data_IF_677429754492
#
_entry.id   IF_677429754492
#
_cell.length_a   1.000
_cell.length_b   1.000
_cell.length_c   1.000
_cell.angle_alpha   90.00
_cell.angle_beta   90.00
_cell.angle_gamma   90.00
#
_symmetry.space_group_name_H-M   'P 1'
#
loop_
_entity.id
_entity.type
_entity.pdbx_description
1 polymer ?
#
# COMPACT_ATOMS: atom_id res chain seq x y z
N UNK A 1 -7.23 3.05 -9.07
CA UNK A 1 -6.07 1.96 -9.38
C UNK A 1 -6.37 2.29 -11.16
N UNK A 2 -5.36 2.65 -11.76
CA UNK A 2 -4.73 3.26 -13.64
C UNK A 2 -4.42 1.97 -14.05
N UNK A 3 -4.83 1.41 -15.17
CA UNK A 3 -4.51 0.84 -15.93
C UNK A 3 -4.56 -1.02 -15.38
N UNK A 4 -4.03 -2.08 -16.19
CA UNK A 4 -4.66 -3.59 -15.72
C UNK A 4 -3.37 -4.83 -16.35
N UNK A 5 -3.19 -5.33 -15.34
CA UNK A 5 -2.29 -6.25 -16.15
C UNK A 5 -2.60 -7.44 -16.28
N UNK A 6 -3.43 -7.91 -17.63
CA UNK A 6 -4.06 -8.22 -17.94
C UNK A 6 -3.35 -9.42 -19.58
N UNK A 7 -2.47 -8.46 -20.02
CA UNK A 7 -1.50 -8.69 -21.45
C UNK A 7 -0.17 -8.61 -20.65
N UNK A 8 0.94 -9.58 -21.60
CA UNK A 8 1.86 -8.96 -21.72
C UNK A 8 2.47 -7.98 -21.36
N UNK A 9 3.80 -7.26 -20.74
CA UNK A 9 3.67 -5.92 -21.13
C UNK A 9 2.96 -4.54 -20.56
N UNK A 10 1.59 -5.45 -20.49
CA UNK A 10 0.69 -4.43 -19.81
C UNK A 10 1.02 -4.06 -18.03
N UNK A 11 0.44 -2.90 -17.92
CA UNK A 11 0.82 -2.29 -16.39
C UNK A 11 -0.29 -1.73 -15.62
N UNK A 12 -0.50 -2.03 -14.37
CA UNK A 12 -1.37 -1.35 -13.64
C UNK A 12 -0.74 -0.32 -12.17
N UNK A 13 -0.91 1.21 -12.12
CA UNK A 13 -0.48 2.28 -10.99
C UNK A 13 -1.85 2.21 -10.18
N UNK A 14 -1.57 2.02 -8.87
CA UNK A 14 -2.76 2.52 -7.74
C UNK A 14 -1.70 3.48 -7.02
N UNK A 15 -2.32 4.27 -6.61
CA UNK A 15 -2.31 5.52 -5.48
C UNK A 15 -3.21 5.67 -4.75
N UNK A 16 -2.97 5.73 -3.46
CA UNK A 16 -4.33 5.75 -2.36
C UNK A 16 -3.09 6.75 -0.89
N UNK A 17 -4.07 7.45 -1.00
CA UNK A 17 -3.98 8.30 0.32
C UNK A 17 -5.33 8.36 1.68
N UNK A 18 -4.25 7.70 2.91
CA UNK A 18 -5.16 7.60 3.78
C UNK A 18 -4.57 8.31 4.76
N UNK A 19 -5.80 8.73 5.42
CA UNK A 19 -6.08 9.77 6.79
C UNK A 19 -6.95 9.53 7.85
N UNK A 20 -5.90 8.68 8.98
CA UNK A 20 -6.99 8.07 9.62
C UNK A 20 -6.88 8.78 11.32
N UNK A 21 -7.65 9.79 11.78
CA UNK A 21 -7.76 10.47 12.81
C UNK A 21 -7.34 9.82 14.16
N UNK A 22 -7.20 10.48 14.86
CA UNK A 22 -7.06 9.27 16.57
C UNK A 22 -8.32 8.70 16.61
N UNK A 23 -9.44 9.49 17.12
CA UNK A 23 -10.60 8.85 17.08
C UNK A 23 -11.71 8.14 16.36
N UNK A 24 -11.33 8.08 15.23
CA UNK A 24 -12.35 7.95 13.86
C UNK A 24 -12.39 6.56 14.02
N UNK A 25 -12.04 4.89 13.93
CA UNK A 25 -12.63 4.00 14.13
C UNK A 25 -12.34 3.16 15.46
N UNK A 26 -12.89 2.35 16.00
CA UNK A 26 -12.56 1.41 17.33
C UNK A 26 -11.31 0.48 16.32
N UNK A 27 -9.95 0.43 17.33
CA UNK A 27 -8.84 -0.12 16.62
C UNK A 27 -9.20 -1.40 15.99
N UNK A 28 -10.40 -2.58 16.00
CA UNK A 28 -10.53 -3.69 15.09
C UNK A 28 -10.23 -3.22 13.97
N UNK A 29 -10.99 -1.93 13.70
CA UNK A 29 -11.10 -1.84 12.04
C UNK A 29 -10.12 -1.20 11.72
N UNK A 30 -9.08 -1.11 12.28
CA UNK A 30 -7.73 -0.76 11.80
C UNK A 30 -6.54 -1.37 11.04
N UNK A 31 -6.40 -1.14 9.85
CA UNK A 31 -6.10 -2.16 9.32
C UNK A 31 -4.07 -2.33 9.27
N UNK A 32 -3.88 -3.67 10.02
CA UNK A 32 -2.37 -3.63 10.01
C UNK A 32 -0.92 -3.41 9.55
N UNK A 33 -1.37 -2.97 7.96
CA UNK A 33 -0.63 -2.84 6.92
C UNK A 33 -0.20 -1.41 6.65
N UNK A 34 -1.21 -0.35 7.40
CA UNK A 34 -1.53 1.07 6.81
C UNK A 34 -0.36 1.83 7.82
N UNK A 35 -0.56 0.93 9.07
CA UNK A 35 -0.01 2.02 10.50
C UNK A 35 0.69 0.64 11.75
N UNK A 36 0.45 -0.26 10.96
CA UNK A 36 1.06 -1.28 12.16
C UNK A 36 -0.36 -2.01 13.50
N UNK A 37 -1.51 -1.53 12.73
CA UNK A 37 -2.86 -1.75 13.85
C UNK A 37 -2.27 -0.34 14.55
N UNK A 38 -3.85 0.72 14.67
CA UNK A 38 -3.70 1.50 15.22
C UNK A 38 -4.84 2.69 14.64
N UNK A 39 -5.02 3.73 15.28
CA UNK A 39 -5.33 5.06 14.92
C UNK A 39 -4.59 6.14 14.85
N UNK A 40 -4.86 7.56 14.55
CA UNK A 40 -3.61 8.43 14.56
C UNK A 40 -2.29 8.18 13.39
N UNK A 41 -2.96 7.95 12.51
CA UNK A 41 -1.94 8.12 11.26
C UNK A 41 -2.17 8.42 9.95
N UNK A 42 -1.25 9.07 8.95
CA UNK A 42 -1.55 9.75 7.68
C UNK A 42 -0.34 8.88 6.58
N UNK A 43 -0.98 8.47 5.59
CA UNK A 43 0.11 8.04 4.29
C UNK A 43 -0.22 8.34 3.29
N UNK A 44 0.74 7.79 2.16
CA UNK A 44 0.74 7.38 1.37
C UNK A 44 1.01 5.73 0.35
N UNK A 45 0.33 5.59 -0.23
CA UNK A 45 0.45 4.22 -0.83
C UNK A 45 0.46 4.07 -2.08
N UNK A 46 1.75 3.58 -3.00
CA UNK A 46 1.49 3.67 -4.22
C UNK A 46 1.97 2.42 -4.67
N UNK A 47 0.91 1.91 -5.56
CA UNK A 47 1.29 0.38 -5.92
C UNK A 47 1.42 0.61 -7.58
N UNK A 48 2.80 -0.09 -7.95
CA UNK A 48 2.68 -0.45 -9.41
C UNK A 48 2.82 -2.28 -9.42
N UNK A 49 2.00 -2.14 -10.95
CA UNK A 49 2.03 -3.24 -11.37
C UNK A 49 2.37 -3.79 -12.71
N UNK A 50 3.09 -4.65 -13.15
CA UNK A 50 3.89 -4.79 -14.24
C UNK A 50 3.79 -6.02 -14.62
N UNK A 51 3.06 -7.14 -15.91
CA UNK A 51 2.65 -8.15 -16.33
C UNK A 51 4.01 -8.02 -17.62
N UNK A 52 4.52 -8.85 -16.47
CA UNK A 52 5.79 -9.70 -17.37
C UNK A 52 5.62 -10.67 -18.64
N UNK A 53 4.94 -11.44 -18.32
CA UNK A 53 4.50 -12.58 -19.44
C UNK A 53 3.13 -12.70 -19.05
N UNK A 54 2.45 -13.66 -19.96
CA UNK A 54 1.11 -14.30 -19.55
C UNK A 54 1.08 -14.92 -18.25
N UNK A 55 2.24 -15.77 -17.81
CA UNK A 55 2.52 -16.15 -16.63
C UNK A 55 3.43 -15.53 -15.35
N UNK A 56 3.85 -14.81 -15.74
CA UNK A 56 4.70 -13.67 -14.66
C UNK A 56 4.06 -12.32 -14.52
N UNK A 57 3.94 -12.18 -13.13
CA UNK A 57 3.52 -10.45 -12.64
C UNK A 57 4.19 -9.85 -12.03
N UNK A 58 4.67 -9.01 -11.87
CA UNK A 58 5.87 -8.57 -11.25
C UNK A 58 4.50 -7.41 -10.42
N UNK A 59 4.72 -6.86 -8.74
CA UNK A 59 3.90 -5.76 -8.47
C UNK A 59 5.18 -5.26 -7.40
N UNK A 60 5.11 -3.97 -7.23
CA UNK A 60 5.60 -3.12 -6.13
C UNK A 60 5.14 -2.24 -5.55
N UNK A 61 4.64 -2.21 -3.96
CA UNK A 61 3.94 -1.54 -3.43
C UNK A 61 5.05 -0.82 -2.43
N UNK A 62 4.72 1.02 -2.50
CA UNK A 62 5.65 1.36 -1.45
C UNK A 62 4.55 2.49 -0.64
N UNK A 63 4.77 1.96 0.58
CA UNK A 63 4.04 3.08 1.93
C UNK A 63 4.93 4.08 2.42
N UNK A 64 4.34 4.94 3.08
CA UNK A 64 5.20 6.13 2.86
C UNK A 64 4.29 6.93 4.06
N UNK A 65 4.02 6.40 5.55
CA UNK A 65 3.09 6.39 6.44
C UNK A 65 3.99 7.55 7.62
N UNK A 66 3.08 8.22 8.38
CA UNK A 66 3.57 8.78 9.48
C UNK A 66 2.39 8.45 10.57
N UNK A 67 2.91 7.42 11.56
CA UNK A 67 2.46 6.84 13.01
C UNK A 67 2.27 7.73 13.85
N UNK A 68 1.32 8.24 14.65
CA UNK A 68 1.59 8.77 16.05
C UNK A 68 1.79 10.31 15.63
N UNK A 69 0.69 10.83 15.35
CA UNK A 69 0.58 12.47 15.54
C UNK A 69 0.44 13.38 16.16
N UNK A 70 -0.42 13.20 17.07
CA UNK A 70 0.02 13.12 18.41
C UNK A 70 0.74 13.24 20.03
N UNK A 71 1.97 12.73 19.04
CA UNK A 71 2.73 12.21 20.42
C UNK A 71 4.19 12.38 20.02
N UNK A 72 4.94 12.77 18.63
CA UNK A 72 5.82 12.80 18.42
C UNK A 72 6.48 12.15 16.70
N UNK A 73 5.61 11.46 16.25
CA UNK A 73 5.23 11.06 14.78
C UNK A 73 6.80 10.29 14.33
N UNK A 74 6.60 8.89 14.26
CA UNK A 74 7.75 7.97 13.89
C UNK A 74 7.24 7.76 12.35
N UNK A 75 8.02 8.12 11.75
CA UNK A 75 7.89 7.82 9.81
C UNK A 75 8.07 6.09 9.95
N UNK A 76 6.97 5.97 9.11
CA UNK A 76 7.12 4.38 8.89
C UNK A 76 7.09 3.97 7.38
N UNK A 77 8.18 3.90 6.45
CA UNK A 77 8.44 3.50 5.37
C UNK A 77 8.32 1.98 5.21
N UNK A 78 7.86 1.57 4.18
CA UNK A 78 8.00 0.23 3.49
C UNK A 78 8.15 -0.19 2.07
N UNK A 79 8.69 -0.68 2.02
CA UNK A 79 9.10 -1.08 -0.18
C UNK A 79 8.41 -2.66 -0.38
N UNK A 80 7.51 -3.11 -0.75
CA UNK A 80 7.08 -4.33 -0.60
C UNK A 80 7.17 -4.53 -2.45
N UNK A 81 7.63 -5.92 -2.38
CA UNK A 81 7.66 -6.13 -3.94
C UNK A 81 7.46 -7.49 -3.96
N UNK A 82 6.63 -8.30 -5.10
CA UNK A 82 6.02 -9.30 -5.28
C UNK A 82 5.76 -9.70 -6.65
N UNK A 83 6.72 -11.26 -6.33
CA UNK A 83 6.94 -12.19 -7.93
C UNK A 83 6.16 -12.55 -7.99
N UNK A 84 4.73 -12.52 -8.78
CA UNK A 84 3.69 -13.84 -8.86
C UNK A 84 4.26 -14.91 -10.00
N UNK A 85 3.91 -15.86 -10.21
CA UNK A 85 3.70 -17.07 -11.08
C UNK A 85 2.61 -17.97 -11.27
N UNK A 86 1.98 -17.77 -12.29
CA UNK A 86 0.64 -18.45 -12.49
C UNK A 86 1.10 -19.76 -13.44
N UNK A 87 1.02 -20.71 -12.97
CA UNK A 87 0.70 -22.04 -13.57
C UNK A 87 -0.65 -22.22 -14.44
#
# INVERSE_FOLDING_TARGET
>A
TIGKCKAPHSWSIRYVYREIEADALPGIFTDSDFIGGGTDGKGHEIGFGYQVASNWKLSTTFFDNTRGLTGGGSDFQRLQVDLKFKF
#
